data_IF_276537841334
#
_entry.id   IF_276537841334
#
_cell.length_a   1.000
_cell.length_b   1.000
_cell.length_c   1.000
_cell.angle_alpha   90.00
_cell.angle_beta   90.00
_cell.angle_gamma   90.00
#
_symmetry.space_group_name_H-M   'P 1'
#
loop_
_entity.id
_entity.type
_entity.pdbx_description
1 polymer ?
#
# COMPACT_ATOMS: atom_id res chain seq x y z
N UNK A 1 61.17 -83.21 -47.42
CA UNK A 1 60.65 -82.35 -47.54
C UNK A 1 60.72 -81.27 -46.67
N UNK A 2 60.96 -80.33 -46.67
CA UNK A 2 61.64 -78.99 -45.77
C UNK A 2 60.51 -78.32 -44.98
N UNK A 3 61.34 -77.98 -44.01
CA UNK A 3 60.43 -77.35 -42.82
C UNK A 3 60.35 -75.89 -43.08
N UNK A 4 58.71 -75.27 -42.60
CA UNK A 4 58.57 -73.82 -42.86
C UNK A 4 58.99 -73.38 -41.20
N UNK A 5 59.98 -72.40 -41.04
CA UNK A 5 60.20 -71.32 -39.71
C UNK A 5 59.17 -70.89 -39.58
N UNK A 6 58.12 -70.56 -39.03
CA UNK A 6 57.83 -69.31 -38.62
C UNK A 6 58.56 -68.08 -38.05
N UNK A 7 59.27 -67.51 -38.44
CA UNK A 7 60.22 -66.40 -37.89
C UNK A 7 58.98 -65.10 -37.35
N UNK A 8 58.70 -65.27 -36.20
CA UNK A 8 57.99 -64.01 -35.03
C UNK A 8 59.17 -62.97 -34.92
N UNK A 9 58.86 -62.39 -36.25
CA UNK A 9 59.54 -60.66 -35.82
C UNK A 9 58.97 -59.97 -34.53
N UNK A 10 59.49 -60.01 -33.63
CA UNK A 10 59.26 -59.16 -32.16
C UNK A 10 60.04 -57.56 -32.20
N UNK A 11 59.40 -56.54 -32.95
CA UNK A 11 59.83 -55.43 -33.22
C UNK A 11 59.84 -54.71 -32.10
N UNK A 12 61.11 -54.29 -31.68
CA UNK A 12 60.94 -53.92 -30.61
C UNK A 12 61.15 -52.12 -30.44
N UNK A 13 60.17 -51.52 -29.45
CA UNK A 13 59.76 -50.24 -29.75
C UNK A 13 61.27 -49.55 -29.17
N UNK A 14 61.51 -48.43 -29.39
CA UNK A 14 62.67 -47.53 -29.01
C UNK A 14 62.51 -46.75 -28.16
N UNK A 15 63.39 -46.59 -27.09
CA UNK A 15 63.44 -46.11 -25.76
C UNK A 15 62.80 -44.59 -26.71
N UNK A 16 62.78 -43.68 -27.58
CA UNK A 16 62.65 -42.57 -27.79
C UNK A 16 61.51 -42.55 -28.33
N UNK A 17 60.98 -43.86 -28.62
CA UNK A 17 59.54 -43.64 -28.79
C UNK A 17 58.59 -43.60 -27.49
N UNK A 18 58.94 -44.33 -26.55
CA UNK A 18 58.21 -44.30 -25.24
C UNK A 18 58.38 -42.71 -24.52
N UNK A 19 59.78 -42.11 -24.53
CA UNK A 19 59.57 -40.91 -24.19
C UNK A 19 58.91 -39.64 -24.94
N UNK A 20 58.83 -39.87 -26.30
CA UNK A 20 58.28 -39.05 -27.26
C UNK A 20 56.47 -39.03 -26.46
N UNK A 21 55.89 -40.38 -26.16
CA UNK A 21 54.68 -40.72 -25.64
C UNK A 21 54.57 -40.20 -24.47
N UNK A 22 55.67 -40.34 -23.33
CA UNK A 22 55.60 -39.49 -22.33
C UNK A 22 55.35 -37.68 -21.99
N UNK A 23 56.01 -37.20 -23.52
CA UNK A 23 56.01 -36.24 -23.26
C UNK A 23 54.74 -35.29 -23.73
N UNK A 24 54.07 -36.24 -25.15
CA UNK A 24 52.92 -35.78 -25.49
C UNK A 24 51.55 -36.03 -24.31
N UNK A 25 51.92 -37.19 -23.74
CA UNK A 25 51.37 -37.38 -22.65
C UNK A 25 50.85 -36.39 -21.48
N UNK A 26 52.20 -35.63 -21.29
CA UNK A 26 52.60 -34.75 -20.07
C UNK A 26 52.28 -33.29 -20.48
N UNK A 27 51.66 -32.97 -22.20
CA UNK A 27 51.56 -31.70 -22.61
C UNK A 27 50.18 -31.63 -22.76
N UNK A 28 49.50 -33.05 -22.79
CA UNK A 28 48.23 -33.10 -23.01
C UNK A 28 47.97 -33.20 -21.31
N UNK A 29 48.08 -33.24 -20.19
CA UNK A 29 47.54 -33.12 -18.94
C UNK A 29 48.05 -31.71 -18.48
N UNK A 30 48.66 -31.24 -19.22
CA UNK A 30 48.58 -29.55 -18.47
C UNK A 30 47.61 -28.97 -19.14
N UNK A 31 47.30 -29.31 -20.66
CA UNK A 31 46.20 -29.01 -21.24
C UNK A 31 45.13 -28.97 -20.66
N UNK A 32 44.75 -30.34 -20.06
CA UNK A 32 43.26 -30.30 -18.96
C UNK A 32 43.66 -29.64 -18.12
N UNK A 33 44.63 -29.90 -17.52
CA UNK A 33 44.93 -28.53 -16.13
C UNK A 33 44.45 -27.37 -16.11
N UNK A 34 44.94 -26.87 -17.45
CA UNK A 34 44.54 -25.32 -17.77
C UNK A 34 42.73 -24.67 -18.16
N UNK A 35 42.47 -26.69 -18.97
CA UNK A 35 40.83 -26.44 -19.11
C UNK A 35 40.08 -26.51 -17.96
N UNK A 36 40.28 -27.57 -16.67
CA UNK A 36 39.83 -27.61 -15.53
C UNK A 36 39.54 -25.98 -14.84
N UNK A 37 40.79 -25.53 -14.39
CA UNK A 37 40.69 -24.67 -14.00
C UNK A 37 39.93 -23.18 -14.70
N UNK A 38 39.90 -23.15 -16.00
CA UNK A 38 39.05 -22.60 -16.70
C UNK A 38 37.23 -23.08 -16.11
N UNK A 39 37.21 -23.91 -16.27
CA UNK A 39 35.86 -24.97 -15.76
C UNK A 39 35.10 -24.25 -14.35
N UNK A 40 36.34 -24.54 -13.57
CA UNK A 40 36.17 -24.39 -12.55
C UNK A 40 35.99 -22.95 -11.86
N UNK A 41 36.67 -21.99 -12.52
CA UNK A 41 36.12 -20.30 -12.68
C UNK A 41 34.89 -19.96 -12.91
N UNK A 42 34.57 -20.14 -13.87
CA UNK A 42 33.05 -20.38 -14.35
C UNK A 42 32.18 -21.02 -13.78
N UNK A 43 32.20 -21.99 -13.48
CA UNK A 43 31.31 -22.40 -12.28
C UNK A 43 31.22 -21.98 -10.75
N UNK A 44 32.36 -21.18 -10.36
CA UNK A 44 32.29 -20.61 -9.58
C UNK A 44 31.52 -19.29 -9.69
N UNK A 45 31.57 -18.88 -10.75
CA UNK A 45 31.43 -17.30 -11.61
C UNK A 45 29.09 -17.63 -11.17
N UNK A 46 29.02 -18.71 -11.73
CA UNK A 46 27.92 -19.36 -11.82
C UNK A 46 26.91 -20.18 -10.85
N UNK A 47 27.72 -20.11 -9.88
CA UNK A 47 26.89 -20.82 -8.69
C UNK A 47 26.66 -19.03 -7.56
N UNK A 48 27.89 -18.12 -7.19
CA UNK A 48 27.49 -17.07 -7.08
C UNK A 48 26.56 -16.29 -7.41
N UNK A 49 26.16 -16.50 -9.05
CA UNK A 49 24.69 -15.94 -9.63
C UNK A 49 23.57 -16.73 -9.39
N UNK A 50 23.76 -17.56 -9.16
CA UNK A 50 22.55 -18.53 -8.39
C UNK A 50 22.41 -18.91 -7.10
N UNK A 51 23.20 -18.20 -6.03
CA UNK A 51 23.44 -17.72 -4.97
C UNK A 51 22.50 -16.07 -4.67
N UNK A 52 23.30 -15.05 -5.73
CA UNK A 52 22.93 -14.09 -5.56
C UNK A 52 20.83 -13.99 -6.03
N UNK A 53 20.52 -14.84 -7.35
CA UNK A 53 19.44 -15.33 -7.30
C UNK A 53 18.19 -15.50 -6.25
N UNK A 54 19.36 -16.45 -5.37
CA UNK A 54 18.38 -17.57 -3.98
C UNK A 54 17.69 -16.09 -3.35
N UNK A 55 18.82 -15.56 -2.91
CA UNK A 55 18.97 -14.37 -1.92
C UNK A 55 17.96 -13.67 -2.52
N UNK A 56 17.88 -13.06 -3.75
CA UNK A 56 16.72 -12.05 -4.51
C UNK A 56 15.40 -12.85 -3.59
N UNK A 57 15.03 -14.19 -4.47
CA UNK A 57 14.00 -15.17 -4.29
C UNK A 57 13.43 -14.90 -2.67
N UNK A 58 14.20 -15.36 -1.95
CA UNK A 58 14.17 -15.30 -0.30
C UNK A 58 13.68 -13.56 -0.09
N UNK A 59 14.24 -12.51 -0.46
CA UNK A 59 13.33 -11.38 -0.08
C UNK A 59 12.42 -10.96 -0.77
N UNK A 60 11.94 -11.14 -1.36
CA UNK A 60 10.16 -11.54 -1.94
C UNK A 60 9.46 -12.39 -1.61
N UNK A 61 10.47 -13.67 -1.10
CA UNK A 61 9.15 -14.62 0.33
C UNK A 61 8.57 -13.64 1.03
N UNK A 62 9.97 -12.64 1.95
CA UNK A 62 9.57 -12.29 3.32
C UNK A 62 8.60 -10.80 2.90
N UNK A 63 8.99 -10.56 1.39
CA UNK A 63 8.18 -9.37 1.11
C UNK A 63 6.78 -9.35 0.90
N UNK A 64 6.22 -10.44 0.56
CA UNK A 64 5.03 -11.48 -0.06
C UNK A 64 4.69 -11.53 1.67
N UNK A 65 5.38 -12.59 2.82
CA UNK A 65 4.74 -12.94 3.98
C UNK A 65 4.39 -11.73 5.04
N UNK A 66 5.17 -10.53 4.49
CA UNK A 66 4.72 -9.00 5.26
C UNK A 66 3.72 -8.49 4.73
N UNK A 67 3.31 -8.78 3.47
CA UNK A 67 2.08 -8.50 3.18
C UNK A 67 1.07 -8.76 3.01
N UNK A 68 0.98 -9.99 3.12
CA UNK A 68 0.20 -11.14 3.58
C UNK A 68 -0.24 -10.66 5.06
N UNK A 69 0.62 -10.84 6.34
CA UNK A 69 0.12 -10.48 7.37
C UNK A 69 -0.65 -9.26 7.84
N UNK A 70 -0.15 -8.16 7.00
CA UNK A 70 -1.02 -6.72 6.29
C UNK A 70 -2.44 -7.29 6.31
N UNK A 71 -2.86 -7.90 5.04
CA UNK A 71 -4.15 -8.06 4.78
C UNK A 71 -4.90 -9.40 5.37
N UNK A 72 -4.30 -9.93 6.29
CA UNK A 72 -5.16 -10.68 7.73
C UNK A 72 -5.09 -10.04 8.48
N UNK A 73 -4.23 -9.09 8.88
CA UNK A 73 -5.03 -7.93 10.11
C UNK A 73 -6.31 -6.90 9.64
N UNK A 74 -6.38 -6.60 8.44
CA UNK A 74 -6.91 -6.15 7.07
C UNK A 74 -8.29 -6.57 7.50
N UNK A 75 -8.29 -8.00 7.16
CA UNK A 75 -9.55 -9.47 7.00
C UNK A 75 -10.20 -9.22 8.48
N UNK A 76 -9.47 -9.23 9.11
CA UNK A 76 -9.80 -9.31 10.86
C UNK A 76 -10.70 -8.07 11.25
N UNK A 77 -9.75 -6.56 11.22
CA UNK A 77 -10.53 -5.68 11.36
C UNK A 77 -11.81 -5.37 10.44
N UNK A 78 -11.96 -6.19 9.27
CA UNK A 78 -13.09 -5.77 8.56
C UNK A 78 -14.50 -6.66 9.39
N UNK A 79 -13.75 -7.84 9.48
CA UNK A 79 -14.64 -8.73 10.34
C UNK A 79 -15.15 -8.57 11.71
N UNK A 80 -14.77 -7.74 12.46
CA UNK A 80 -14.72 -6.55 13.28
C UNK A 80 -16.06 -5.44 13.45
N UNK A 81 -15.21 -4.95 12.17
CA UNK A 81 -16.46 -3.96 11.90
C UNK A 81 -18.18 -4.37 10.96
N UNK A 82 -17.82 -5.05 10.79
CA UNK A 82 -19.71 -6.08 10.38
C UNK A 82 -20.27 -6.44 11.41
N UNK A 83 -19.82 -7.36 12.45
CA UNK A 83 -20.28 -7.76 13.68
C UNK A 83 -20.81 -6.38 14.43
N UNK A 84 -19.85 -5.00 14.80
CA UNK A 84 -20.69 -3.79 15.46
C UNK A 84 -21.37 -3.21 14.55
N UNK A 85 -21.48 -3.70 13.18
CA UNK A 85 -22.47 -3.27 12.70
C UNK A 85 -23.76 -3.59 12.30
N UNK A 86 -23.83 -5.11 12.43
CA UNK A 86 -25.01 -6.10 12.89
C UNK A 86 -25.65 -5.50 14.10
N UNK A 87 -24.41 -5.52 15.07
CA UNK A 87 -24.89 -5.31 16.53
C UNK A 87 -25.59 -4.22 16.83
N UNK A 88 -25.44 -2.86 15.89
CA UNK A 88 -25.79 -1.63 15.61
C UNK A 88 -27.46 -1.47 15.16
N UNK A 89 -27.09 -2.55 13.98
CA UNK A 89 -28.70 -2.77 13.06
C UNK A 89 -29.77 -3.60 14.06
N UNK A 90 -29.18 -4.35 15.08
CA UNK A 90 -30.08 -5.05 15.61
C UNK A 90 -30.52 -4.49 16.57
N UNK A 91 -30.00 -3.23 17.19
CA UNK A 91 -30.33 -2.00 18.17
C UNK A 91 -30.99 -1.47 17.89
N UNK A 92 -31.19 -0.98 16.48
CA UNK A 92 -32.17 -0.09 15.97
C UNK A 92 -33.22 -0.80 15.61
N UNK A 93 -33.61 -2.24 15.23
CA UNK A 93 -34.40 -3.40 14.58
C UNK A 93 -35.03 -3.43 16.32
N UNK A 94 -34.74 -3.93 17.68
CA UNK A 94 -35.36 -3.71 18.42
C UNK A 94 -35.69 -2.29 19.47
N UNK A 95 -35.59 -1.68 19.07
CA UNK A 95 -35.86 0.08 19.51
C UNK A 95 -35.19 0.42 21.05
N UNK A 96 -33.87 -0.36 20.83
CA UNK A 96 -32.95 -0.28 22.14
C UNK A 96 -32.58 0.85 22.23
N UNK A 97 -33.05 1.79 22.01
CA UNK A 97 -32.55 3.21 22.12
C UNK A 97 -32.70 4.30 23.93
N UNK A 98 -32.71 3.66 24.54
CA UNK A 98 -32.54 3.33 25.46
C UNK A 98 -30.84 3.82 26.04
N UNK A 99 -30.16 2.80 25.41
CA UNK A 99 -28.36 2.65 25.21
C UNK A 99 -28.25 4.04 24.34
N UNK A 100 -29.01 4.39 23.39
CA UNK A 100 -28.39 6.27 23.08
C UNK A 100 -29.14 7.14 24.17
N UNK A 101 -29.81 6.74 24.96
CA UNK A 101 -30.19 7.83 26.03
C UNK A 101 -29.03 8.57 27.03
N UNK A 102 -29.21 9.36 27.54
CA UNK A 102 -27.80 9.97 28.34
C UNK A 102 -29.13 9.40 29.59
N UNK A 103 -28.15 8.77 30.59
CA UNK A 103 -28.45 8.46 31.67
C UNK A 103 -28.46 9.71 32.48
N UNK A 104 -29.87 9.74 32.94
CA UNK A 104 -30.10 10.92 33.85
C UNK A 104 -28.91 11.39 35.30
N UNK A 105 -28.38 12.65 35.29
CA UNK A 105 -27.64 12.56 36.38
C UNK A 105 -27.39 11.71 37.80
N UNK A 106 -25.72 11.86 37.64
CA UNK A 106 -25.26 11.36 38.78
C UNK A 106 -25.47 10.03 39.29
N UNK A 107 -26.42 9.01 38.55
CA UNK A 107 -26.32 7.18 38.74
C UNK A 107 -26.28 6.53 37.24
N UNK A 108 -24.79 6.04 37.35
CA UNK A 108 -24.72 5.31 35.83
C UNK A 108 -25.33 3.85 35.86
N UNK A 109 -26.23 3.28 35.53
CA UNK A 109 -26.50 2.01 35.96
C UNK A 109 -25.69 1.02 35.93
N UNK A 110 -25.64 -0.06 36.91
CA UNK A 110 -24.92 -1.06 36.65
C UNK A 110 -24.39 -1.98 35.41
N UNK A 111 -25.83 -1.52 34.75
CA UNK A 111 -25.86 -2.43 33.47
C UNK A 111 -24.83 -1.58 32.20
N UNK A 112 -24.07 -1.02 32.64
CA UNK A 112 -23.37 -0.02 31.74
C UNK A 112 -21.92 -0.32 32.15
N UNK A 113 -21.42 -1.00 32.99
CA UNK A 113 -20.09 -1.66 32.89
C UNK A 113 -20.05 -2.77 31.89
N UNK A 114 -21.46 -3.35 31.60
CA UNK A 114 -21.15 -4.56 30.55
C UNK A 114 -21.45 -4.05 29.56
N UNK A 115 -21.43 -3.14 29.24
CA UNK A 115 -21.36 -2.48 27.62
C UNK A 115 -19.90 -2.61 26.79
N UNK A 116 -20.01 -3.21 25.76
CA UNK A 116 -18.60 -3.71 24.47
C UNK A 116 -18.38 -2.17 24.86
N UNK A 117 -16.72 -2.38 24.21
CA UNK A 117 -15.84 -0.97 24.42
C UNK A 117 -16.33 -0.01 23.44
N UNK A 118 -16.99 -0.58 22.44
CA UNK A 118 -17.48 0.39 21.43
C UNK A 118 -19.09 1.11 21.48
N UNK A 119 -19.62 0.21 22.31
CA UNK A 119 -20.40 1.18 22.85
C UNK A 119 -20.44 2.03 23.54
N UNK A 120 -19.39 2.06 24.47
CA UNK A 120 -18.98 3.23 25.55
C UNK A 120 -18.16 4.17 24.58
N UNK A 121 -17.76 3.80 23.60
CA UNK A 121 -17.03 4.90 22.21
C UNK A 121 -17.92 5.26 22.12
N UNK A 122 -19.00 4.95 21.11
CA UNK A 122 -20.21 5.86 20.66
C UNK A 122 -21.00 6.56 21.11
N UNK A 123 -21.26 6.05 22.83
CA UNK A 123 -21.34 7.13 23.60
C UNK A 123 -20.72 7.98 24.01
N UNK A 124 -19.38 8.18 24.08
CA UNK A 124 -18.62 9.32 24.26
C UNK A 124 -18.85 10.27 23.27
N UNK A 125 -18.59 9.69 21.78
CA UNK A 125 -18.69 10.56 20.76
C UNK A 125 -19.94 11.45 20.24
N UNK A 126 -21.12 10.81 20.66
CA UNK A 126 -22.48 11.30 21.17
C UNK A 126 -22.32 12.58 21.92
N UNK A 127 -21.99 12.00 23.34
CA UNK A 127 -21.86 12.82 24.45
C UNK A 127 -20.97 14.26 23.84
N UNK A 128 -19.77 13.77 23.60
CA UNK A 128 -18.49 15.05 23.03
C UNK A 128 -19.41 16.02 22.09
N UNK A 129 -20.00 15.09 20.95
CA UNK A 129 -21.03 16.15 20.08
C UNK A 129 -22.07 16.99 20.57
N UNK A 130 -23.05 16.42 21.89
CA UNK A 130 -23.84 16.93 22.66
C UNK A 130 -23.19 17.95 23.14
N UNK A 131 -22.28 17.74 23.97
CA UNK A 131 -21.99 18.58 24.90
C UNK A 131 -21.13 19.76 24.34
N UNK A 132 -20.45 19.71 22.98
CA UNK A 132 -20.17 20.70 21.95
C UNK A 132 -20.83 21.76 21.73
N UNK A 133 -22.16 20.86 21.26
CA UNK A 133 -22.91 21.56 20.34
C UNK A 133 -24.03 22.25 21.90
N UNK A 134 -23.95 22.01 23.17
CA UNK A 134 -24.34 23.20 24.28
C UNK A 134 -23.62 23.82 24.62
N UNK A 135 -21.76 23.83 24.22
CA UNK A 135 -21.66 24.53 25.03
C UNK A 135 -21.45 25.75 23.97
N UNK A 136 -21.32 25.05 22.67
CA UNK A 136 -21.48 26.17 21.31
C UNK A 136 -23.73 27.15 21.56
N UNK A 137 -24.21 26.80 21.81
CA UNK A 137 -25.28 27.13 22.48
C UNK A 137 -24.94 28.50 23.53
N UNK A 138 -24.22 27.60 24.17
CA UNK A 138 -24.56 29.03 25.44
C UNK A 138 -23.08 29.83 25.36
N UNK A 139 -22.22 29.71 24.63
CA UNK A 139 -21.69 30.86 23.89
C UNK A 139 -22.48 31.57 23.13
N UNK A 140 -23.58 31.15 22.54
CA UNK A 140 -24.75 32.26 21.28
C UNK A 140 -25.37 32.51 22.52
N UNK A 141 -26.10 32.12 23.22
CA UNK A 141 -26.64 32.72 24.90
C UNK A 141 -25.53 33.39 25.85
N UNK A 142 -24.75 33.47 26.10
CA UNK A 142 -24.07 34.41 26.97
C UNK A 142 -23.66 35.83 26.14
N UNK A 143 -23.80 35.75 24.54
CA UNK A 143 -23.46 36.94 24.11
C UNK A 143 -24.74 37.47 24.59
N UNK A 144 -24.16 38.99 24.81
CA UNK A 144 -25.40 39.77 25.36
C UNK A 144 -26.37 40.54 24.31
N UNK A 145 -26.11 40.73 23.33
CA UNK A 145 -26.11 41.04 22.07
C UNK A 145 -27.30 40.46 20.93
N UNK A 146 -27.09 39.04 21.42
CA UNK A 146 -28.90 38.36 21.17
C UNK A 146 -29.60 38.10 21.68
N UNK A 147 -28.89 38.29 23.12
CA UNK A 147 -30.52 38.59 24.06
C UNK A 147 -31.26 39.82 23.90
N UNK A 148 -30.54 40.58 23.90
CA UNK A 148 -30.92 41.89 23.32
C UNK A 148 -32.13 42.20 22.45
N UNK A 149 -31.56 41.07 21.08
CA UNK A 149 -31.97 41.74 19.80
C UNK A 149 -33.75 40.74 20.45
N UNK A 150 -33.22 39.49 20.96
CA UNK A 150 -34.70 38.41 20.86
C UNK A 150 -35.65 39.18 22.03
N UNK A 151 -35.30 39.38 22.92
CA UNK A 151 -36.19 40.17 24.18
C UNK A 151 -36.84 41.69 23.58
N UNK A 152 -35.99 42.70 22.37
CA UNK A 152 -36.57 43.59 21.88
C UNK A 152 -38.13 43.28 21.09
N UNK A 153 -37.90 41.92 20.34
CA UNK A 153 -38.98 41.79 19.70
C UNK A 153 -39.26 42.69 18.47
N UNK A 154 -38.05 43.22 17.66
CA UNK A 154 -38.53 43.57 16.66
C UNK A 154 -38.38 42.72 15.14
N UNK A 155 -39.37 42.77 14.61
CA UNK A 155 -39.30 42.13 13.54
C UNK A 155 -38.79 42.84 12.29
N UNK A 156 -37.78 42.09 11.09
CA UNK A 156 -37.08 42.72 10.74
C UNK A 156 -37.97 43.27 9.02
N UNK A 157 -38.83 44.62 9.79
CA UNK A 157 -39.52 45.58 9.06
C UNK A 157 -39.02 46.52 8.56
N UNK A 158 -38.16 46.44 7.01
CA UNK A 158 -37.83 47.65 5.96
C UNK A 158 -38.35 49.38 6.50
N UNK A 159 -37.46 49.85 6.11
CA UNK A 159 -38.01 51.50 5.86
C UNK A 159 -36.37 52.13 5.59
N UNK A 160 -35.80 52.16 4.45
CA UNK A 160 -36.14 52.74 2.91
C UNK A 160 -36.03 54.41 2.71
N UNK A 161 -35.13 54.60 1.56
CA UNK A 161 -35.66 55.26 0.88
C UNK A 161 -33.93 56.08 0.25
N UNK A 162 -34.08 55.99 -1.43
CA UNK A 162 -34.52 55.73 -2.46
C UNK A 162 -33.50 55.73 -3.65
N UNK A 163 -33.82 54.61 -4.17
CA UNK A 163 -33.47 54.81 -5.77
C UNK A 163 -33.18 55.95 -6.67
N UNK A 164 -32.56 54.94 -7.37
CA UNK A 164 -32.52 55.08 -9.19
C UNK A 164 -32.22 54.06 -10.28
N UNK A 165 -33.72 54.38 -10.30
CA UNK A 165 -34.34 52.85 -11.51
C UNK A 165 -33.17 52.45 -12.60
N UNK A 166 -33.33 51.08 -13.08
CA UNK A 166 -32.71 50.86 -14.25
C UNK A 166 -33.62 49.58 -14.99
N UNK A 167 -34.61 49.93 -15.05
CA UNK A 167 -35.41 48.77 -15.53
C UNK A 167 -35.21 47.66 -16.20
N UNK A 168 -36.44 46.42 -16.68
CA UNK A 168 -36.74 45.73 -17.65
C UNK A 168 -35.95 44.72 -17.85
N UNK A 169 -36.58 43.34 -17.72
CA UNK A 169 -37.02 42.36 -18.32
C UNK A 169 -35.79 41.72 -19.84
N UNK A 170 -36.01 40.38 -19.38
CA UNK A 170 -35.68 39.45 -19.70
C UNK A 170 -34.87 39.77 -21.00
N UNK A 171 -33.93 38.79 -21.50
CA UNK A 171 -32.99 38.16 -22.52
C UNK A 171 -31.25 37.43 -22.55
N UNK A 172 -31.37 36.27 -22.48
CA UNK A 172 -30.00 35.85 -22.87
C UNK A 172 -29.69 36.67 -24.44
N UNK A 173 -28.61 36.65 -24.56
CA UNK A 173 -27.42 35.67 -25.26
C UNK A 173 -26.10 35.90 -24.55
N UNK A 174 -24.92 34.63 -24.35
CA UNK A 174 -23.97 35.22 -24.91
C UNK A 174 -23.55 35.46 -26.34
N UNK A 175 -21.78 35.19 -26.67
CA UNK A 175 -20.85 34.40 -26.64
C UNK A 175 -19.42 35.66 -26.36
N UNK A 176 -17.92 35.20 -25.91
CA UNK A 176 -17.09 35.37 -26.31
C UNK A 176 -15.97 35.52 -25.14
N UNK A 177 -15.18 34.33 -24.68
CA UNK A 177 -13.69 34.66 -25.64
C UNK A 177 -13.23 35.16 -24.90
N UNK A 178 -11.96 35.25 -23.57
CA UNK A 178 -10.85 34.38 -23.65
C UNK A 178 -10.09 34.24 -22.33
N UNK A 179 -9.40 33.31 -21.65
CA UNK A 179 -8.02 32.43 -22.10
C UNK A 179 -7.86 31.37 -21.21
N UNK A 180 -7.53 30.41 -21.99
CA UNK A 180 -6.76 28.82 -20.68
C UNK A 180 -5.77 29.63 -20.18
N UNK A 181 -5.23 28.62 -19.23
CA UNK A 181 -4.28 27.55 -19.20
C UNK A 181 -4.41 26.24 -18.73
N UNK A 182 -4.26 25.25 -19.33
CA UNK A 182 -4.11 24.17 -19.03
C UNK A 182 -2.71 23.60 -18.75
N UNK A 183 -2.44 23.29 -17.71
CA UNK A 183 -0.95 22.33 -18.01
C UNK A 183 -1.27 20.72 -18.42
N UNK A 184 -0.41 21.04 -19.46
CA UNK A 184 -0.41 19.69 -20.02
C UNK A 184 0.96 18.35 -19.93
N UNK A 185 0.52 17.38 -19.54
CA UNK A 185 1.23 16.15 -19.61
C UNK A 185 2.26 16.10 -19.85
N UNK A 186 3.72 16.02 -19.24
CA UNK A 186 4.98 15.53 -20.33
C UNK A 186 4.95 14.56 -20.19
N UNK A 187 5.59 14.07 -21.41
CA UNK A 187 5.78 12.95 -22.05
C UNK A 187 6.91 13.23 -23.00
N UNK A 188 8.24 13.70 -22.52
CA UNK A 188 9.36 14.10 -23.26
C UNK A 188 10.00 12.66 -23.94
N UNK A 189 10.06 12.40 -25.21
CA UNK A 189 11.02 11.49 -25.72
C UNK A 189 11.59 12.29 -27.05
N UNK A 190 12.82 12.49 -26.83
CA UNK A 190 13.28 12.18 -28.23
C UNK A 190 14.78 13.43 -27.83
N UNK A 191 16.29 12.88 -28.37
CA UNK A 191 17.17 13.20 -28.86
C UNK A 191 17.90 14.26 -29.06
N UNK A 192 18.99 14.29 -28.87
CA UNK A 192 20.44 15.52 -29.02
C UNK A 192 21.40 14.25 -30.12
N UNK A 193 21.81 14.31 -30.51
CA UNK A 193 22.63 15.23 -31.33
C UNK A 193 23.87 15.74 -31.17
N UNK A 194 24.82 14.39 -30.78
CA UNK A 194 26.23 14.71 -31.36
C UNK A 194 27.26 13.29 -31.02
#
# INVERSE_FOLDING_TARGET
MAPAAAAGERAGISLWTVVAAVQAVERSVDAHAERLLNLERRTATTEKKYFDCEKTVVDFGNQLESKLAVLGTLIQEYGQLQKRLENMENLLKNKNFWILQLPPGDEVPKEWENLEEWQRELYKNVLRGKNESLISLDYVISKPDFLSQLQRGEAPCNGDKEVLEGSTMLAEPGPGEHCSERVCLDTGTGRTLS
#
